data_IF_227238178171
#
_entry.id   IF_227238178171
#
_cell.length_a   1.000
_cell.length_b   1.000
_cell.length_c   1.000
_cell.angle_alpha   90.00
_cell.angle_beta   90.00
_cell.angle_gamma   90.00
#
_symmetry.space_group_name_H-M   'P 1'
#
loop_
_entity.id
_entity.type
_entity.pdbx_description
1 polymer ?
#
# COMPACT_ATOMS: atom_id res chain seq x y z
N UNK A 1 -3.86 -17.64 0.15
CA UNK A 1 -4.72 -17.19 -0.76
C UNK A 1 -4.33 -16.13 -1.17
N UNK A 2 -2.78 -15.53 -1.81
CA UNK A 2 -2.98 -14.51 -1.87
C UNK A 2 -3.51 -13.69 -2.68
N UNK A 3 -4.54 -12.71 -2.75
CA UNK A 3 -5.76 -12.24 -3.32
C UNK A 3 -5.15 -11.82 -4.76
N UNK A 4 -5.71 -12.40 -5.65
CA UNK A 4 -5.31 -12.29 -7.18
C UNK A 4 -5.68 -10.88 -7.46
N UNK A 5 -4.58 -10.11 -8.01
CA UNK A 5 -4.40 -8.83 -8.34
C UNK A 5 -5.94 -8.54 -9.62
N UNK A 6 -6.68 -7.73 -8.81
CA UNK A 6 -7.92 -7.15 -9.81
C UNK A 6 -7.72 -6.97 -11.15
N UNK A 7 -8.09 -7.58 -11.98
CA UNK A 7 -8.46 -7.56 -13.58
C UNK A 7 -8.02 -6.43 -13.78
N UNK A 8 -8.60 -5.63 -13.42
CA UNK A 8 -8.37 -3.81 -13.94
C UNK A 8 -7.57 -3.30 -13.61
N UNK A 9 -6.43 -4.20 -12.36
CA UNK A 9 -5.84 -3.28 -11.99
C UNK A 9 -4.01 -3.85 -12.77
N UNK A 10 -3.97 -5.21 -13.27
CA UNK A 10 -3.14 -5.69 -14.15
C UNK A 10 -2.28 -4.78 -14.92
N UNK A 11 -3.16 -3.84 -15.49
CA UNK A 11 -2.47 -3.16 -16.76
C UNK A 11 -1.06 -2.33 -15.65
N UNK A 12 -1.14 -1.96 -14.79
CA UNK A 12 -0.43 -1.34 -13.57
C UNK A 12 0.81 -1.89 -13.43
N UNK A 13 0.65 -3.55 -13.28
CA UNK A 13 1.48 -4.31 -13.56
C UNK A 13 2.17 -4.75 -14.40
N UNK A 14 3.76 -4.65 -14.46
CA UNK A 14 4.85 -5.29 -14.96
C UNK A 14 5.77 -6.32 -14.26
N UNK A 15 5.98 -7.33 -14.75
CA UNK A 15 7.06 -8.26 -14.28
C UNK A 15 6.63 -8.43 -12.10
N UNK A 16 5.68 -8.43 -12.60
CA UNK A 16 5.05 -8.39 -10.69
C UNK A 16 5.32 -7.04 -10.18
N UNK A 17 6.00 -6.01 -10.56
CA UNK A 17 5.80 -4.79 -10.06
C UNK A 17 4.98 -3.59 -10.78
N UNK A 18 4.35 -2.73 -9.85
CA UNK A 18 4.05 -1.53 -9.52
C UNK A 18 5.12 -0.71 -11.06
N UNK A 19 4.20 -0.56 -11.90
CA UNK A 19 4.90 0.43 -12.79
C UNK A 19 4.29 1.98 -12.80
N UNK A 20 3.05 2.43 -12.67
CA UNK A 20 2.46 3.64 -12.68
C UNK A 20 1.62 3.59 -11.42
N UNK A 21 1.34 4.54 -10.37
CA UNK A 21 0.31 5.10 -9.60
C UNK A 21 -0.91 5.21 -10.45
N UNK A 22 -2.29 4.65 -10.44
CA UNK A 22 -3.38 5.75 -11.37
C UNK A 22 -3.22 6.83 -10.59
N UNK A 23 -3.80 7.67 -11.59
CA UNK A 23 -3.98 8.90 -11.79
C UNK A 23 -6.06 9.05 -10.76
N UNK A 24 -6.66 8.57 -11.62
CA UNK A 24 -7.83 8.09 -11.44
C UNK A 24 -7.97 7.93 -9.53
N UNK A 25 -8.68 8.47 -8.27
CA UNK A 25 -8.50 8.36 -7.60
C UNK A 25 -9.12 6.85 -6.44
N UNK A 26 -10.39 6.50 -7.26
CA UNK A 26 -11.15 4.87 -7.05
C UNK A 26 -10.23 4.25 -7.54
N UNK A 27 -9.37 4.04 -8.48
CA UNK A 27 -8.49 2.76 -9.16
C UNK A 27 -7.28 3.18 -8.38
N UNK A 28 -6.46 3.92 -7.82
CA UNK A 28 -5.37 4.22 -7.05
C UNK A 28 -6.08 3.65 -5.50
N UNK A 29 -7.28 4.16 -5.34
CA UNK A 29 -7.71 3.84 -3.78
C UNK A 29 -8.04 1.44 -3.71
N UNK A 30 -8.31 1.27 -5.06
CA UNK A 30 -8.58 -0.38 -5.49
C UNK A 30 -7.14 -0.41 -5.09
N UNK A 31 -6.03 -0.34 -5.87
CA UNK A 31 -5.03 -0.56 -5.94
C UNK A 31 -4.33 -0.77 -4.57
N UNK A 32 -4.56 0.78 -3.49
CA UNK A 32 -3.97 0.70 -2.03
C UNK A 32 -4.73 -0.29 -1.22
N UNK A 33 -6.09 -0.21 -1.03
CA UNK A 33 -6.46 -1.62 -0.47
C UNK A 33 -5.80 -2.86 -0.91
N UNK A 34 -5.80 -3.35 -2.11
CA UNK A 34 -4.98 -4.52 -2.50
C UNK A 34 -3.55 -4.63 -2.19
N UNK A 35 -2.57 -3.28 -2.26
CA UNK A 35 -1.27 -3.35 -1.33
C UNK A 35 -1.14 -3.46 -0.37
N UNK A 36 -2.54 -2.85 0.67
CA UNK A 36 -2.10 -2.73 1.98
C UNK A 36 -2.79 -4.62 2.39
N UNK A 37 -3.74 -4.97 2.18
CA UNK A 37 -4.04 -6.37 2.23
C UNK A 37 -3.53 -7.41 1.93
N UNK A 38 -2.19 -6.98 0.94
CA UNK A 38 -1.04 -7.90 0.56
C UNK A 38 -0.22 -7.35 1.45
N UNK A 39 0.28 -6.93 1.63
CA UNK A 39 1.99 -6.33 2.23
C UNK A 39 1.73 -6.15 3.87
N UNK A 40 0.51 -6.10 4.58
CA UNK A 40 0.64 -5.48 6.26
C UNK A 40 -0.64 -5.97 6.83
N UNK A 41 -0.31 -6.77 7.81
CA UNK A 41 -1.15 -7.34 8.98
C UNK A 41 -2.05 -6.49 9.66
N UNK A 42 -3.66 -6.56 10.19
CA UNK A 42 -3.68 -5.98 11.20
C UNK A 42 -3.23 -6.01 12.04
N UNK A 43 -2.83 -6.82 12.82
CA UNK A 43 -2.47 -7.18 14.04
C UNK A 43 -1.62 -6.61 15.06
N UNK A 44 -0.26 -6.55 13.26
CA UNK A 44 1.05 -5.56 13.96
C UNK A 44 1.41 -4.28 13.55
N UNK A 45 1.79 -3.89 14.24
CA UNK A 45 2.60 -2.70 13.80
C UNK A 45 3.72 -2.58 13.53
N UNK A 46 3.94 -1.65 12.70
CA UNK A 46 5.35 -1.66 11.67
C UNK A 46 5.72 -0.39 11.52
N UNK A 47 7.10 -0.26 11.90
CA UNK A 47 7.96 0.91 11.73
C UNK A 47 7.91 1.55 10.26
N UNK A 48 8.39 2.91 10.02
CA UNK A 48 8.30 3.36 8.95
C UNK A 48 9.64 2.88 8.07
N UNK A 49 10.59 1.93 8.66
CA UNK A 49 11.62 1.22 7.91
C UNK A 49 10.78 0.33 7.18
N UNK A 50 10.08 -0.94 7.80
CA UNK A 50 9.15 -1.90 7.53
C UNK A 50 8.16 -1.74 6.98
N UNK A 51 7.49 -0.28 6.68
CA UNK A 51 6.94 -0.04 6.08
C UNK A 51 7.48 0.55 4.17
N UNK A 52 8.53 1.02 4.34
CA UNK A 52 9.04 1.28 3.23
C UNK A 52 9.83 0.12 2.38
N UNK A 53 10.01 -0.93 3.23
CA UNK A 53 10.95 -2.05 3.05
C UNK A 53 10.10 -2.93 2.00
N UNK A 54 8.17 -3.16 2.87
CA UNK A 54 7.34 -3.81 2.47
C UNK A 54 6.79 -3.59 0.80
N UNK A 55 6.74 -2.22 0.83
CA UNK A 55 6.09 -1.26 -0.38
C UNK A 55 7.13 -1.15 -1.48
N UNK A 56 8.82 -1.21 -1.38
CA UNK A 56 9.91 -1.12 -2.00
C UNK A 56 9.63 -2.75 -2.98
N UNK A 57 8.81 -3.39 -2.52
CA UNK A 57 8.66 -5.05 -3.24
C UNK A 57 7.84 -4.52 -4.22
N UNK A 58 7.02 -3.60 -4.42
CA UNK A 58 6.39 -3.00 -5.13
C UNK A 58 6.44 -1.97 -6.46
N UNK A 59 6.82 -0.85 -5.43
CA UNK A 59 7.21 0.14 -6.22
C UNK A 59 8.46 1.15 -5.50
N UNK A 60 9.07 1.79 -6.13
CA UNK A 60 10.48 2.77 -5.77
C UNK A 60 9.85 3.86 -5.07
N UNK A 61 9.39 4.39 -5.44
CA UNK A 61 8.55 5.64 -4.66
C UNK A 61 7.79 5.40 -3.50
N UNK A 62 8.03 4.50 -2.35
CA UNK A 62 7.70 3.82 -1.11
C UNK A 62 7.08 5.47 -0.18
N UNK A 63 7.24 6.10 -0.44
CA UNK A 63 6.84 7.71 -0.19
C UNK A 63 5.62 7.86 -0.40
N UNK A 64 5.07 8.42 -1.40
CA UNK A 64 4.04 8.39 -2.02
C UNK A 64 3.23 7.50 -2.01
N UNK A 65 3.30 6.27 -1.47
CA UNK A 65 2.45 4.93 -1.25
C UNK A 65 2.31 5.32 -0.11
N UNK A 66 3.32 5.38 0.75
CA UNK A 66 2.68 5.25 2.32
C UNK A 66 1.96 6.79 2.24
N UNK A 67 2.08 7.72 1.69
CA UNK A 67 1.02 9.03 1.72
C UNK A 67 -0.05 9.10 1.64
N UNK A 68 -0.53 7.98 0.24
CA UNK A 68 -1.74 7.98 -0.54
C UNK A 68 -2.21 6.93 0.83
N UNK A 69 -1.86 5.69 0.95
CA UNK A 69 -2.75 4.59 2.50
C UNK A 69 -3.26 5.74 3.61
N UNK A 70 -1.85 6.43 4.15
CA UNK A 70 -2.32 7.50 5.17
C UNK A 70 -3.99 8.41 4.93
N UNK A 71 -3.19 9.02 3.19
CA UNK A 71 -4.46 10.00 2.89
C UNK A 71 -6.05 9.28 3.25
N UNK A 72 -5.92 8.02 1.96
CA UNK A 72 -7.04 6.95 1.95
C UNK A 72 -7.76 6.16 3.44
N UNK A 73 -7.08 6.51 4.63
CA UNK A 73 -6.89 5.66 5.85
C UNK A 73 -6.80 4.33 5.92
N UNK A 74 -5.62 4.18 5.01
CA UNK A 74 -5.60 2.51 4.70
C UNK A 74 -4.37 2.45 5.77
N UNK A 75 -3.84 2.88 6.07
CA UNK A 75 -2.93 3.26 6.99
C UNK A 75 -3.04 4.07 8.32
N UNK A 76 -2.92 4.03 9.31
CA UNK A 76 -2.56 4.72 10.69
C UNK A 76 -1.16 5.21 10.83
N UNK A 77 -0.82 6.59 11.09
CA UNK A 77 0.48 6.61 11.52
C UNK A 77 0.27 6.71 12.65
N UNK A 78 1.32 6.97 13.58
CA UNK A 78 1.03 7.30 14.78
C UNK A 78 1.64 8.85 14.87
N UNK A 79 1.25 9.72 15.93
CA UNK A 79 1.66 10.87 15.92
C UNK A 79 3.27 11.34 16.01
N UNK A 80 4.41 10.39 16.87
CA UNK A 80 5.75 10.67 16.76
C UNK A 80 6.01 10.23 15.42
N UNK A 81 5.29 9.60 14.37
CA UNK A 81 5.43 9.24 12.97
C UNK A 81 6.50 7.46 13.20
N UNK A 82 6.98 6.93 14.40
CA UNK A 82 7.53 5.95 14.12
C UNK A 82 6.87 4.54 13.97
N UNK A 83 5.73 4.73 13.71
CA UNK A 83 5.00 3.50 13.65
C UNK A 83 3.53 3.81 12.63
N UNK A 84 3.33 2.84 12.46
CA UNK A 84 2.42 2.44 11.26
C UNK A 84 1.55 1.39 11.53
N UNK A 85 -0.11 1.41 11.02
CA UNK A 85 -0.81 0.06 11.67
C UNK A 85 -1.75 -0.15 10.53
N UNK A 86 -2.35 -1.32 9.82
CA UNK A 86 -3.11 -1.50 8.70
C UNK A 86 -4.37 -0.87 9.53
N UNK A 87 -5.04 -0.17 9.30
CA UNK A 87 -6.32 0.37 9.30
C UNK A 87 -7.51 -0.59 9.65
N UNK A 88 -8.19 -1.08 10.28
CA UNK A 88 -9.24 -1.99 10.52
C UNK A 88 -10.65 -1.22 9.41
N UNK A 89 -10.70 -1.84 8.04
CA UNK A 89 -11.80 -1.21 7.73
C UNK A 89 -12.89 -2.24 8.14
#
# INVERSE_FOLDING_TARGET
MHPAVPRRLTGFFARGRLTSIPVRATVRHELLVHLTDTLFDTERTYTEGEVNDAFRTVHEDTSALRRYCVNDGLLVRERDGSSYRRAHA
#
